data_IF_737115361095
#
_entry.id   IF_737115361095
#
_cell.length_a   1.000
_cell.length_b   1.000
_cell.length_c   1.000
_cell.angle_alpha   90.00
_cell.angle_beta   90.00
_cell.angle_gamma   90.00
#
_symmetry.space_group_name_H-M   'P 1'
#
loop_
_entity.id
_entity.type
_entity.pdbx_description
1 polymer ?
#
# COMPACT_ATOMS: atom_id res chain seq x y z
N UNK A 1 12.52 10.05 11.48
CA UNK A 1 11.90 10.40 13.20
C UNK A 1 12.09 10.42 14.19
N UNK A 2 13.54 9.00 14.25
CA UNK A 2 14.37 8.68 15.53
C UNK A 2 15.44 9.13 15.73
N UNK A 3 16.35 9.46 14.46
CA UNK A 3 17.81 10.28 14.46
C UNK A 3 18.68 8.69 13.92
N UNK A 4 18.10 7.79 13.79
CA UNK A 4 18.81 6.60 12.73
C UNK A 4 19.71 6.66 11.22
N UNK A 5 20.57 7.07 11.19
CA UNK A 5 20.91 6.73 10.22
C UNK A 5 21.13 5.28 9.27
N UNK A 6 20.65 5.85 8.58
CA UNK A 6 20.77 4.66 7.08
C UNK A 6 21.74 4.52 6.20
N UNK A 7 22.79 3.86 5.67
CA UNK A 7 23.77 3.57 4.79
C UNK A 7 23.14 3.33 3.53
N UNK A 8 22.51 3.64 2.71
CA UNK A 8 22.03 3.38 1.42
C UNK A 8 23.22 3.19 0.82
N UNK A 9 22.97 2.33 -0.63
CA UNK A 9 24.24 2.38 -1.81
C UNK A 9 23.10 3.03 -3.00
N UNK A 10 23.76 4.32 -3.64
CA UNK A 10 22.63 5.01 -4.48
C UNK A 10 22.62 4.16 -5.67
N UNK A 11 23.34 3.28 -6.09
CA UNK A 11 23.12 2.20 -7.11
C UNK A 11 21.82 1.39 -7.02
N UNK A 12 21.80 0.65 -5.72
CA UNK A 12 21.22 0.37 -5.50
C UNK A 12 19.79 1.03 -5.22
N UNK A 13 19.65 2.16 -4.82
CA UNK A 13 18.26 3.04 -5.12
C UNK A 13 18.24 3.59 -6.09
N UNK A 14 18.84 3.65 -6.93
CA UNK A 14 18.42 4.12 -8.14
C UNK A 14 17.52 3.09 -9.29
N UNK A 15 18.20 1.94 -8.77
CA UNK A 15 17.30 0.53 -9.77
C UNK A 15 16.16 -0.16 -9.01
N UNK A 16 16.10 0.17 -7.91
CA UNK A 16 15.09 -0.42 -7.17
C UNK A 16 13.71 0.60 -6.56
N UNK A 17 14.10 1.75 -6.82
CA UNK A 17 12.97 2.93 -6.31
C UNK A 17 12.81 4.11 -7.23
N UNK A 18 11.86 4.82 -7.21
CA UNK A 18 11.39 6.17 -8.14
C UNK A 18 11.72 7.13 -7.16
N UNK A 19 11.30 7.34 -6.18
CA UNK A 19 11.49 8.45 -5.26
C UNK A 19 13.04 8.98 -5.18
N UNK A 20 13.74 8.22 -5.24
CA UNK A 20 15.18 8.80 -4.68
C UNK A 20 15.95 9.36 -5.91
N UNK A 21 16.86 10.35 -5.81
CA UNK A 21 17.64 10.84 -6.74
C UNK A 21 18.42 9.61 -7.01
N UNK A 22 18.68 9.43 -8.34
CA UNK A 22 19.59 8.80 -8.98
C UNK A 22 20.90 8.93 -9.09
N UNK A 23 22.24 8.08 -9.82
CA UNK A 23 23.36 7.64 -9.09
C UNK A 23 23.94 8.97 -9.49
N UNK A 24 23.69 10.03 -11.07
CA UNK A 24 24.22 11.19 -11.44
C UNK A 24 24.03 12.16 -10.11
N UNK A 25 23.21 12.55 -9.56
CA UNK A 25 23.16 13.57 -8.75
C UNK A 25 24.17 13.49 -7.52
N UNK A 26 25.04 14.75 -7.47
CA UNK A 26 26.08 14.62 -6.15
C UNK A 26 24.86 15.13 -5.01
N UNK A 27 25.15 14.44 -3.85
CA UNK A 27 24.81 14.25 -2.72
C UNK A 27 25.65 15.48 -1.48
N UNK A 28 26.88 15.28 -1.85
CA UNK A 28 27.48 16.07 -1.10
C UNK A 28 27.43 15.58 0.37
N UNK A 29 27.17 15.07 0.48
CA UNK A 29 26.92 14.28 2.21
C UNK A 29 25.77 14.65 2.38
N UNK A 30 25.12 15.00 1.79
CA UNK A 30 23.41 15.38 2.41
C UNK A 30 22.88 14.33 2.98
N UNK A 31 21.79 14.32 4.31
CA UNK A 31 21.70 13.46 4.78
C UNK A 31 19.86 13.95 4.68
N UNK A 32 19.12 12.86 4.19
CA UNK A 32 17.60 12.91 3.48
C UNK A 32 17.22 12.59 4.77
N UNK A 33 15.79 13.82 5.71
CA UNK A 33 15.17 13.44 6.56
C UNK A 33 13.67 12.40 5.95
N UNK A 34 13.80 11.38 6.60
CA UNK A 34 12.72 10.47 6.21
C UNK A 34 11.46 10.94 7.19
N UNK A 35 10.34 10.75 7.08
CA UNK A 35 8.92 10.76 7.81
C UNK A 35 9.02 9.86 9.03
N UNK A 36 8.95 8.67 8.39
CA UNK A 36 8.93 7.03 8.77
C UNK A 36 9.80 6.53 9.82
N UNK A 37 9.34 5.78 11.09
CA UNK A 37 10.41 5.40 11.65
C UNK A 37 11.47 4.82 11.35
N UNK A 38 12.31 4.66 12.11
CA UNK A 38 14.01 3.45 11.46
C UNK A 38 13.58 2.15 11.28
N UNK A 39 12.15 1.37 12.32
CA UNK A 39 12.01 0.22 12.22
C UNK A 39 11.20 -0.14 10.82
N UNK A 40 10.32 0.84 9.93
CA UNK A 40 9.82 0.75 8.78
C UNK A 40 10.30 0.96 8.13
N UNK A 41 11.34 1.96 7.44
CA UNK A 41 12.74 2.21 6.99
C UNK A 41 13.72 0.93 6.94
N UNK A 42 13.92 0.53 8.18
CA UNK A 42 14.84 -0.77 8.08
C UNK A 42 14.25 -1.78 6.96
N UNK A 43 12.74 -2.54 7.40
CA UNK A 43 12.37 -3.09 6.36
C UNK A 43 12.27 -3.12 4.94
N UNK A 44 11.76 -1.39 4.44
CA UNK A 44 11.50 -1.66 3.41
C UNK A 44 12.78 -0.82 2.62
N UNK A 45 13.72 -0.75 3.10
CA UNK A 45 15.70 -0.55 2.84
C UNK A 45 16.31 -2.25 2.34
N UNK A 46 15.19 -3.27 2.84
CA UNK A 46 15.71 -4.71 3.21
C UNK A 46 15.66 -4.81 1.36
N UNK A 47 14.09 -4.53 0.72
CA UNK A 47 13.93 -4.98 -0.85
C UNK A 47 15.29 -3.87 -1.48
N UNK A 48 15.30 -2.92 -1.37
CA UNK A 48 16.95 -2.52 -2.21
C UNK A 48 17.97 -3.05 -2.29
N UNK A 49 18.00 -4.18 -1.62
CA UNK A 49 19.59 -4.81 -1.34
C UNK A 49 19.37 -6.74 -2.30
N UNK A 50 20.12 -6.76 -3.38
CA UNK A 50 20.38 -8.41 -3.73
C UNK A 50 20.76 -9.06 -2.70
N UNK A 51 19.63 -9.44 -1.76
CA UNK A 51 19.42 -10.36 -0.65
C UNK A 51 18.09 -10.91 -0.46
N UNK A 52 17.87 -12.18 -0.44
CA UNK A 52 16.45 -12.84 0.27
C UNK A 52 15.76 -11.22 0.71
N UNK A 53 14.60 -11.55 0.29
CA UNK A 53 13.52 -10.84 0.24
C UNK A 53 13.00 -10.49 2.01
N UNK A 54 13.22 -9.98 3.46
CA UNK A 54 12.25 -9.94 4.26
C UNK A 54 11.20 -10.87 4.56
N UNK A 55 10.99 -11.49 5.16
CA UNK A 55 9.82 -12.08 5.36
C UNK A 55 8.75 -11.14 5.92
N UNK A 56 7.50 -10.62 5.62
CA UNK A 56 6.62 -10.05 6.29
C UNK A 56 5.41 -10.85 6.95
N UNK A 57 5.43 -11.59 7.07
CA UNK A 57 4.69 -12.75 7.63
C UNK A 57 4.90 -12.16 9.38
N UNK A 58 3.69 -12.46 10.06
CA UNK A 58 3.46 -12.28 11.19
C UNK A 58 3.81 -10.74 11.66
N UNK A 59 3.95 -9.79 10.84
CA UNK A 59 3.31 -8.43 11.01
C UNK A 59 1.76 -8.00 11.32
N UNK A 60 1.73 -7.15 12.18
CA UNK A 60 0.53 -6.71 12.64
C UNK A 60 -0.53 -5.87 11.19
N UNK A 61 -1.41 -5.66 11.49
CA UNK A 61 -2.40 -4.99 10.35
C UNK A 61 -1.45 -3.36 10.07
N UNK A 62 -1.04 -2.78 11.32
CA UNK A 62 -0.75 -1.34 11.30
C UNK A 62 0.36 -1.52 11.03
N UNK A 63 1.58 -2.27 11.62
CA UNK A 63 2.86 -2.55 10.82
C UNK A 63 3.24 -2.54 9.50
N UNK A 64 2.51 -3.49 8.68
CA UNK A 64 2.38 -4.10 7.64
C UNK A 64 1.43 -2.59 6.91
N UNK A 65 1.00 -1.85 7.16
CA UNK A 65 0.25 -0.78 6.74
C UNK A 65 0.82 0.13 6.41
N UNK A 66 1.99 0.42 7.43
CA UNK A 66 2.92 1.63 7.53
C UNK A 66 3.92 1.46 6.52
N UNK A 67 4.41 0.15 6.26
CA UNK A 67 5.69 -0.43 5.42
C UNK A 67 5.13 -0.31 4.00
N UNK A 68 3.48 -0.74 3.96
CA UNK A 68 3.19 -0.44 2.79
C UNK A 68 3.07 1.14 2.22
N UNK A 69 2.59 2.28 2.92
CA UNK A 69 2.41 3.05 2.83
C UNK A 69 4.25 3.37 2.03
N UNK A 70 5.09 3.30 3.01
CA UNK A 70 6.72 3.87 2.95
C UNK A 70 7.19 3.24 1.74
N UNK A 71 6.44 1.89 1.20
CA UNK A 71 6.96 1.40 -0.18
C UNK A 71 6.38 2.40 -1.05
N UNK A 72 5.13 2.73 -0.87
CA UNK A 72 4.61 3.12 -2.06
C UNK A 72 4.97 4.55 -2.38
N UNK A 73 5.20 5.07 -1.49
CA UNK A 73 5.56 6.61 -0.96
C UNK A 73 7.15 6.80 -2.12
N UNK A 74 7.82 5.85 -1.64
CA UNK A 74 9.51 5.50 -2.02
C UNK A 74 9.77 4.65 -3.23
N UNK A 75 8.33 4.99 -3.82
CA UNK A 75 8.49 3.65 -5.17
C UNK A 75 9.30 2.53 -5.24
N UNK A 76 9.26 1.88 -4.22
CA UNK A 76 10.33 0.39 -3.79
C UNK A 76 9.57 -0.63 -4.33
N UNK A 77 10.13 -0.64 -6.07
CA UNK A 77 9.51 -1.33 -6.80
C UNK A 77 9.26 -3.02 -6.45
N UNK A 78 10.50 -3.61 -5.69
CA UNK A 78 10.45 -4.83 -5.50
C UNK A 78 9.93 -5.49 -4.23
N UNK A 79 9.20 -4.65 -3.40
CA UNK A 79 8.56 -4.19 -2.02
C UNK A 79 6.76 -4.05 -2.40
N UNK A 80 6.41 -3.29 -3.44
CA UNK A 80 4.83 -3.10 -3.56
C UNK A 80 3.96 -4.17 -4.24
N UNK A 81 4.49 -5.58 -4.55
CA UNK A 81 3.15 -6.61 -5.08
C UNK A 81 3.40 -7.27 -3.55
N UNK A 82 4.46 -7.91 -3.13
CA UNK A 82 4.88 -8.69 -1.83
C UNK A 82 3.95 -7.81 -0.70
N UNK A 83 4.13 -6.57 -0.35
CA UNK A 83 3.33 -6.08 0.68
C UNK A 83 1.96 -5.66 0.46
N UNK A 84 1.56 -5.77 -1.19
CA UNK A 84 0.14 -6.04 -1.01
C UNK A 84 -0.79 -7.05 -1.07
N UNK A 85 -0.03 -8.32 -1.30
CA UNK A 85 -0.23 -9.86 -0.82
C UNK A 85 -0.19 -10.12 0.21
N UNK A 86 0.59 -9.32 1.48
CA UNK A 86 0.17 -9.56 2.88
C UNK A 86 -1.12 -8.56 2.89
N UNK A 87 -1.33 -7.79 3.03
CA UNK A 87 -2.68 -6.79 2.85
C UNK A 87 -3.91 -7.29 2.72
N UNK A 88 -3.99 -8.52 1.45
CA UNK A 88 -4.93 -9.17 0.99
C UNK A 88 -5.15 -10.07 2.47
N UNK A 89 -4.37 -10.11 3.21
CA UNK A 89 -4.62 -11.52 4.36
C UNK A 89 -5.27 -10.37 5.05
N UNK A 90 -6.10 -9.42 5.53
CA UNK A 90 -6.40 -8.84 6.05
C UNK A 90 -7.41 -7.95 5.57
N UNK A 91 -7.80 -8.61 4.43
CA UNK A 91 -9.36 -7.82 3.81
C UNK A 91 -10.64 -7.84 4.26
N UNK A 92 -11.06 -9.49 5.42
CA UNK A 92 -12.22 -9.12 5.95
C UNK A 92 -11.60 -8.77 7.56
N UNK A 93 -11.08 -8.39 7.83
CA UNK A 93 -10.39 -7.27 9.40
C UNK A 93 -10.78 -5.80 9.23
N UNK A 94 -9.87 -5.51 8.39
CA UNK A 94 -9.87 -4.04 7.80
C UNK A 94 -10.16 -3.86 6.69
N UNK A 95 -11.58 -3.90 5.77
CA UNK A 95 -11.66 -3.93 4.34
C UNK A 95 -11.50 -2.44 3.86
N UNK A 96 -11.89 -1.15 5.18
CA UNK A 96 -11.83 -0.08 4.24
C UNK A 96 -10.59 0.94 4.51
N UNK A 97 -9.35 0.61 5.23
CA UNK A 97 -7.78 0.44 5.36
C UNK A 97 -7.43 -0.04 4.67
N UNK A 98 -7.50 -1.18 4.01
CA UNK A 98 -7.11 -2.07 3.05
C UNK A 98 -7.62 -1.17 1.31
N UNK A 99 -8.64 -1.21 1.35
CA UNK A 99 -9.78 -0.14 0.33
C UNK A 99 -8.77 1.27 0.06
N UNK A 100 -8.63 1.83 0.94
CA UNK A 100 -8.35 2.89 0.95
C UNK A 100 -6.89 2.49 0.80
N UNK A 101 -6.24 2.33 0.60
CA UNK A 101 -4.60 2.16 0.24
C UNK A 101 -4.33 1.76 -0.82
N UNK A 102 -5.69 0.81 -1.14
CA UNK A 102 -5.40 0.51 -2.75
C UNK A 102 -6.18 1.18 -3.78
N UNK A 103 -7.16 2.37 -3.27
CA UNK A 103 -7.58 3.39 -4.12
C UNK A 103 -6.68 4.20 -4.46
N UNK A 104 -5.57 4.87 -3.08
CA UNK A 104 -4.74 5.90 -3.10
C UNK A 104 -3.52 5.55 -4.03
N UNK A 105 -3.09 4.24 -3.88
CA UNK A 105 -2.02 3.83 -5.18
C UNK A 105 -2.14 2.60 -6.05
N UNK A 106 -4.18 3.23 -6.70
CA UNK A 106 -3.86 2.53 -8.30
C UNK A 106 -3.62 0.96 -7.86
N UNK A 107 -3.77 0.48 -6.70
CA UNK A 107 -3.90 -1.54 -6.61
C UNK A 107 -5.25 -1.74 -6.76
N UNK A 108 -5.84 -1.76 -8.21
CA UNK A 108 -7.72 -1.93 -8.84
C UNK A 108 -7.65 -3.35 -8.01
N UNK A 109 -6.64 -4.27 -8.45
CA UNK A 109 -7.21 -5.90 -7.68
C UNK A 109 -7.45 -6.00 -6.56
N UNK A 110 -6.42 -5.61 -5.77
CA UNK A 110 -6.53 -5.42 -4.30
C UNK A 110 -7.56 -4.53 -3.82
N UNK A 111 -8.12 -3.37 -4.24
CA UNK A 111 -9.53 -2.20 -4.05
C UNK A 111 -10.43 -3.47 -4.47
N UNK A 112 -10.67 -4.29 -5.64
CA UNK A 112 -12.05 -4.77 -6.64
C UNK A 112 -12.01 -6.25 -5.24
N UNK A 113 -10.96 -6.73 -4.71
CA UNK A 113 -10.63 -7.75 -3.41
C UNK A 113 -12.11 -7.11 -2.21
N UNK A 114 -11.62 -5.55 -1.71
CA UNK A 114 -11.39 -5.37 -0.42
C UNK A 114 -13.21 -4.50 -0.51
N UNK A 115 -13.84 -4.38 -1.71
CA UNK A 115 -15.28 -3.61 -2.11
C UNK A 115 -15.82 -4.40 -1.56
N UNK A 116 -16.44 -5.76 -1.81
CA UNK A 116 -17.45 -6.53 -1.95
C UNK A 116 -17.30 -6.50 0.05
N UNK A 117 -16.67 -6.89 0.45
CA UNK A 117 -16.76 -6.43 2.11
C UNK A 117 -17.21 -5.12 3.01
N UNK A 118 -17.31 -4.12 2.38
CA UNK A 118 -17.97 -2.81 2.57
C UNK A 118 -19.14 -2.95 1.44
N UNK A 119 -20.04 -3.49 1.30
CA UNK A 119 -20.80 -3.06 0.21
C UNK A 119 -22.11 -2.87 0.92
N UNK A 120 -21.81 -3.11 1.96
CA UNK A 120 -23.25 -2.42 3.05
C UNK A 120 -22.93 -1.43 3.96
N UNK A 121 -21.85 -1.40 4.27
CA UNK A 121 -21.01 -0.36 5.30
C UNK A 121 -21.01 1.52 4.86
N UNK A 122 -21.99 1.92 5.39
CA UNK A 122 -21.74 3.20 5.62
C UNK A 122 -20.73 4.17 5.84
N UNK A 123 -19.91 3.02 6.54
CA UNK A 123 -18.61 4.11 6.69
C UNK A 123 -18.01 4.08 5.79
N UNK A 124 -17.84 3.87 4.97
CA UNK A 124 -17.40 4.34 3.83
C UNK A 124 -17.51 5.80 3.07
N UNK A 125 -18.82 6.20 3.29
CA UNK A 125 -19.13 7.72 2.84
C UNK A 125 -18.44 8.54 3.78
N UNK A 126 -17.81 8.20 5.10
CA UNK A 126 -17.01 9.05 5.36
C UNK A 126 -15.64 9.06 5.57
N UNK A 127 -15.23 7.97 5.00
CA UNK A 127 -13.88 7.89 4.68
C UNK A 127 -13.33 7.93 3.50
N UNK A 128 -14.06 7.92 2.46
CA UNK A 128 -13.36 7.67 0.42
C UNK A 128 -13.63 9.25 0.23
N UNK A 129 -12.37 9.33 -0.44
CA UNK A 129 -12.43 10.67 -0.90
C UNK A 129 -13.41 11.02 -1.99
N UNK A 130 -13.95 12.32 -1.44
CA UNK A 130 -14.78 12.81 -2.66
C UNK A 130 -15.15 12.39 -4.33
N UNK A 131 -14.07 12.18 -4.92
CA UNK A 131 -13.91 12.26 -6.20
C UNK A 131 -14.07 10.51 -6.27
N UNK A 132 -13.83 9.74 -5.06
CA UNK A 132 -14.49 8.18 -5.48
C UNK A 132 -15.92 7.91 -5.13
N UNK A 133 -16.34 8.41 -4.10
CA UNK A 133 -18.13 8.54 -4.29
C UNK A 133 -18.81 8.45 -5.46
N UNK A 134 -18.90 8.52 -6.31
CA UNK A 134 -19.88 8.75 -7.22
C UNK A 134 -19.31 7.31 -8.13
N UNK A 135 -18.00 7.03 -8.11
CA UNK A 135 -17.62 5.68 -8.70
C UNK A 135 -18.20 4.41 -7.38
N UNK A 136 -18.21 4.61 -6.48
CA UNK A 136 -18.50 3.92 -5.29
C UNK A 136 -19.89 3.56 -5.53
N UNK A 137 -20.69 4.79 -5.61
CA UNK A 137 -22.52 4.31 -5.66
C UNK A 137 -22.77 3.67 -6.73
N UNK A 138 -21.77 4.18 -7.81
CA UNK A 138 -21.89 3.38 -9.12
C UNK A 138 -21.63 1.68 -9.26
N UNK A 139 -20.49 1.81 -8.38
CA UNK A 139 -19.95 -0.06 -8.29
C UNK A 139 -20.92 -0.74 -7.67
N UNK A 140 -21.51 0.20 -6.20
CA UNK A 140 -22.48 -1.00 -4.92
C UNK A 140 -23.88 -0.94 -5.81
N UNK A 141 -24.52 0.13 -6.67
CA UNK A 141 -25.59 -0.33 -7.06
C UNK A 141 -25.81 -1.12 -8.23
N UNK A 142 -24.46 -1.67 -9.45
CA UNK A 142 -24.17 -2.72 -9.94
C UNK A 142 -24.17 -4.44 -9.54
N UNK A 143 -23.32 -3.85 -8.05
CA UNK A 143 -23.63 -5.47 -7.13
C UNK A 143 -24.43 -5.45 -6.74
N UNK A 144 -25.59 -4.81 -6.37
CA UNK A 144 -26.57 -5.20 -5.99
C UNK A 144 -28.04 -5.94 -7.14
N UNK A 145 -27.64 -4.71 -8.07
CA UNK A 145 -28.74 -5.72 -9.68
C UNK A 145 -27.99 -7.43 -9.51
N UNK A 146 -26.56 -7.30 -9.20
CA UNK A 146 -26.44 -8.64 -9.96
C UNK A 146 -26.28 -9.69 -8.54
N UNK A 147 -26.54 -9.07 -7.27
CA UNK A 147 -26.87 -9.95 -6.11
C UNK A 147 -28.36 -10.56 -6.41
N UNK A 148 -29.05 -9.52 -6.87
CA UNK A 148 -30.60 -9.38 -6.96
C UNK A 148 -31.16 -10.49 -7.74
N UNK A 149 -30.34 -10.49 -9.29
CA UNK A 149 -30.88 -11.96 -10.14
C UNK A 149 -30.28 -13.01 -9.40
N UNK A 150 -29.61 -13.15 -9.49
CA UNK A 150 -28.71 -14.61 -8.75
C UNK A 150 -29.72 -15.04 -7.36
N UNK A 151 -30.41 -14.19 -6.82
CA UNK A 151 -30.81 -14.73 -5.97
C UNK A 151 -32.82 -14.63 -6.28
N UNK A 152 -33.39 -14.23 -7.07
CA UNK A 152 -34.39 -14.11 -7.54
C UNK A 152 -34.55 -15.07 -8.27
N UNK A 153 -33.34 -15.42 -9.22
CA UNK A 153 -33.82 -16.34 -10.79
C UNK A 153 -32.63 -17.46 -10.67
N UNK A 154 -31.75 -17.61 -9.78
CA UNK A 154 -30.96 -19.03 -9.49
C UNK A 154 -31.46 -19.54 -8.65
#
# INVERSE_FOLDING_TARGET
>A
SDNVQFYLHRKNLEVNAGAFPGAEFETKGEVVQLTEPARTLEIVFRFIYPRRYPDLDGLDFEALLEIAEAVEKYEVFPAMFPTNSELRKFIQEHPIEVLLHALKHDHRNLANEAAPYLAFSNTVFDKLPDHYLLHWVSWQSSAFFVAYVLVKFG
#
